data_IF_177233455163
#
_entry.id   IF_177233455163
#
_cell.length_a   1.000
_cell.length_b   1.000
_cell.length_c   1.000
_cell.angle_alpha   90.00
_cell.angle_beta   90.00
_cell.angle_gamma   90.00
#
_symmetry.space_group_name_H-M   'P 1'
#
loop_
_entity.id
_entity.type
_entity.pdbx_description
1 polymer ?
#
# COMPACT_ATOMS: atom_id res chain seq x y z
N UNK A 1 -19.11 -6.44 -16.19
CA UNK A 1 -20.02 -5.07 -16.93
C UNK A 1 -18.76 -4.94 -18.25
N UNK A 2 -19.44 -5.05 -19.58
CA UNK A 2 -18.22 -4.40 -20.56
C UNK A 2 -18.63 -3.45 -21.37
N UNK A 3 -17.54 -2.80 -21.47
CA UNK A 3 -17.89 -1.12 -22.43
C UNK A 3 -16.93 -0.90 -23.02
N UNK A 4 -16.98 -0.45 -24.73
CA UNK A 4 -16.01 -0.30 -25.80
C UNK A 4 -15.92 1.74 -25.31
N UNK A 5 -14.32 1.68 -25.61
CA UNK A 5 -13.90 3.16 -25.92
C UNK A 5 -13.30 3.46 -26.86
N UNK A 6 -13.30 4.67 -27.58
CA UNK A 6 -12.82 5.41 -28.94
C UNK A 6 -11.14 5.21 -28.32
N UNK A 7 -9.96 5.11 -28.66
CA UNK A 7 -9.11 5.59 -28.74
C UNK A 7 -8.67 6.83 -29.05
N UNK A 8 -8.52 7.81 -28.78
CA UNK A 8 -8.36 9.21 -29.20
C UNK A 8 -7.55 9.32 -30.34
N UNK A 9 -7.21 10.43 -31.01
CA UNK A 9 -6.47 10.14 -31.88
C UNK A 9 -4.84 10.80 -31.03
N UNK A 10 -4.47 10.84 -29.39
CA UNK A 10 -3.71 11.36 -28.95
C UNK A 10 -3.75 10.08 -27.97
N UNK A 11 -4.31 8.68 -28.25
CA UNK A 11 -3.93 7.78 -28.11
C UNK A 11 -4.80 7.49 -26.56
N UNK A 12 -5.49 7.91 -25.68
CA UNK A 12 -5.78 8.27 -24.39
C UNK A 12 -7.68 7.35 -24.81
N UNK A 13 -7.58 6.72 -23.61
CA UNK A 13 -9.29 5.95 -23.78
C UNK A 13 -10.05 6.82 -22.67
N UNK A 14 -11.44 7.20 -22.67
CA UNK A 14 -12.08 7.48 -20.91
C UNK A 14 -12.27 6.26 -20.18
N UNK A 15 -12.31 6.43 -19.13
CA UNK A 15 -13.10 5.20 -17.89
C UNK A 15 -14.56 5.87 -17.89
N UNK A 16 -15.40 4.48 -17.96
CA UNK A 16 -17.00 4.65 -17.74
C UNK A 16 -16.92 5.30 -16.00
N UNK A 17 -18.06 6.60 -16.11
CA UNK A 17 -18.40 7.56 -15.16
C UNK A 17 -18.48 6.61 -13.74
N UNK A 18 -19.29 5.60 -13.66
CA UNK A 18 -19.47 4.31 -12.70
C UNK A 18 -18.15 3.85 -12.41
N UNK A 19 -17.10 3.76 -13.02
CA UNK A 19 -15.83 2.70 -12.87
C UNK A 19 -15.19 4.06 -11.86
N UNK A 20 -15.43 5.63 -12.68
CA UNK A 20 -14.56 6.57 -12.27
C UNK A 20 -15.21 6.40 -10.37
N UNK A 21 -16.22 6.49 -10.28
CA UNK A 21 -16.77 6.71 -8.99
C UNK A 21 -16.40 5.45 -7.71
N UNK A 22 -16.63 4.51 -8.86
CA UNK A 22 -16.40 3.72 -7.75
C UNK A 22 -15.02 3.76 -7.30
N UNK A 23 -13.77 4.03 -8.22
CA UNK A 23 -12.71 3.79 -7.94
C UNK A 23 -11.85 5.01 -7.25
N UNK A 24 -12.71 6.20 -7.69
CA UNK A 24 -12.31 7.18 -6.37
C UNK A 24 -10.75 8.20 -7.03
N UNK A 25 -10.03 7.25 -8.07
CA UNK A 25 -8.23 7.50 -8.12
C UNK A 25 -8.58 8.75 -8.83
N UNK A 26 -7.69 8.99 -8.64
CA UNK A 26 -6.82 10.21 -9.59
C UNK A 26 -6.09 9.74 -10.93
N UNK A 27 -5.35 8.59 -10.29
CA UNK A 27 -4.22 8.13 -10.66
C UNK A 27 -4.86 6.54 -11.12
N UNK A 28 -4.28 5.58 -11.75
CA UNK A 28 -3.88 4.46 -12.35
C UNK A 28 -2.56 4.18 -12.33
N UNK A 29 -2.36 2.54 -11.93
CA UNK A 29 -1.14 1.76 -12.31
C UNK A 29 -1.53 0.89 -13.68
N UNK A 30 -0.95 0.90 -14.81
CA UNK A 30 -1.03 0.58 -16.23
C UNK A 30 -0.09 -1.22 -16.63
N UNK A 31 -0.75 -2.08 -16.43
CA UNK A 31 0.26 -3.09 -16.65
C UNK A 31 0.07 -3.28 -17.94
N UNK A 32 1.12 -3.92 -19.20
CA UNK A 32 0.97 -4.24 -20.13
C UNK A 32 1.20 -5.92 -20.42
N UNK A 33 0.49 -6.60 -20.77
CA UNK A 33 0.47 -8.06 -20.87
C UNK A 33 0.02 -8.63 -21.96
N UNK A 34 0.52 -7.17 -23.26
CA UNK A 34 0.73 -8.01 -24.62
C UNK A 34 -0.34 -7.80 -25.49
N UNK A 35 -1.51 -8.59 -24.83
CA UNK A 35 -3.00 -8.82 -25.23
C UNK A 35 -3.60 -7.54 -24.92
N UNK A 36 -3.25 -7.60 -23.33
CA UNK A 36 -4.23 -6.61 -22.53
C UNK A 36 -3.68 -5.54 -21.71
N UNK A 37 -4.21 -4.64 -21.60
CA UNK A 37 -4.20 -3.74 -20.32
C UNK A 37 -4.43 -4.02 -19.25
N UNK A 38 -3.97 -3.72 -18.07
CA UNK A 38 -4.71 -4.14 -16.55
C UNK A 38 -4.14 -2.83 -15.96
N UNK A 39 -5.33 -2.19 -15.76
CA UNK A 39 -5.49 -1.26 -15.18
C UNK A 39 -6.40 -1.16 -13.77
N UNK A 40 -5.78 -0.59 -12.37
CA UNK A 40 -5.89 -0.84 -11.48
C UNK A 40 -5.55 0.76 -10.63
N UNK A 41 -6.26 0.44 -9.67
CA UNK A 41 -6.50 2.55 -8.98
C UNK A 41 -5.26 2.61 -8.06
N UNK A 42 -4.60 3.78 -8.10
CA UNK A 42 -3.60 4.30 -7.15
C UNK A 42 -4.40 5.14 -6.17
N UNK A 43 -4.07 4.56 -4.93
CA UNK A 43 -3.92 5.43 -3.76
C UNK A 43 -3.66 6.89 -3.73
N UNK A 44 -4.10 8.17 -3.35
CA UNK A 44 -3.65 9.51 -3.63
C UNK A 44 -2.18 9.31 -2.39
N UNK A 45 -2.45 8.32 -1.47
CA UNK A 45 -0.92 8.70 -0.41
C UNK A 45 -0.58 7.26 -0.56
N UNK A 46 0.23 6.51 -1.31
CA UNK A 46 0.00 5.46 -1.11
C UNK A 46 1.37 4.63 -0.15
N UNK A 47 2.14 5.94 1.04
CA UNK A 47 2.65 5.18 2.11
C UNK A 47 1.57 4.86 3.04
N UNK A 48 0.56 5.78 2.99
CA UNK A 48 -0.41 5.85 3.98
C UNK A 48 -1.26 4.36 3.99
N UNK A 49 -1.71 4.32 2.60
CA UNK A 49 -2.20 3.00 2.08
C UNK A 49 -1.86 1.64 2.56
N UNK A 50 -0.33 1.86 2.65
CA UNK A 50 0.53 1.13 2.90
C UNK A 50 0.84 0.54 4.85
N UNK A 51 0.11 1.31 5.31
CA UNK A 51 0.34 0.77 6.94
C UNK A 51 -0.81 -0.22 6.96
N UNK A 52 0.22 -0.96 7.83
CA UNK A 52 -0.94 -2.43 8.64
C UNK A 52 -0.38 -3.22 7.31
N UNK A 53 -0.49 -3.17 5.96
CA UNK A 53 -0.25 -4.13 4.93
C UNK A 53 1.22 -5.47 5.13
N UNK A 54 1.79 -4.96 5.57
CA UNK A 54 2.31 -6.55 6.14
C UNK A 54 2.43 -7.07 7.65
N UNK A 55 2.12 -8.28 7.53
CA UNK A 55 1.77 -9.27 8.55
C UNK A 55 3.52 -8.84 9.59
N UNK A 56 2.83 -8.75 10.63
CA UNK A 56 3.90 -9.03 11.95
C UNK A 56 3.38 -9.98 12.86
N UNK A 57 4.62 -10.76 12.96
CA UNK A 57 4.93 -11.64 14.65
C UNK A 57 2.92 -11.49 15.19
N UNK A 58 2.65 -12.26 15.93
CA UNK A 58 1.43 -12.19 17.31
C UNK A 58 0.45 -11.03 17.17
N UNK A 59 0.34 -10.14 15.51
CA UNK A 59 -0.51 -9.14 15.61
C UNK A 59 -0.10 -8.14 15.73
N UNK A 60 1.08 -7.90 16.29
CA UNK A 60 1.78 -6.38 16.44
C UNK A 60 2.19 -5.91 15.44
N UNK A 61 1.86 -4.39 15.86
CA UNK A 61 2.28 -2.83 14.71
C UNK A 61 3.67 -2.90 14.98
N UNK A 62 4.21 -2.19 14.17
CA UNK A 62 5.72 -2.08 13.68
C UNK A 62 5.90 -1.17 15.31
N UNK A 63 5.47 -0.35 15.83
CA UNK A 63 5.85 0.18 17.00
C UNK A 63 5.71 -0.89 18.16
N UNK A 64 4.52 -1.17 18.20
CA UNK A 64 4.54 -2.51 19.51
C UNK A 64 6.10 -3.43 19.30
N UNK A 65 6.78 -3.62 18.43
CA UNK A 65 7.51 -4.63 18.53
C UNK A 65 8.95 -4.09 18.81
N UNK A 66 8.86 -2.49 18.21
CA UNK A 66 9.95 -1.39 18.29
C UNK A 66 10.30 -1.17 19.95
N UNK A 67 9.10 -1.38 20.93
CA UNK A 67 8.89 -0.86 22.15
C UNK A 67 9.17 -1.96 22.89
N UNK A 68 9.04 -3.05 22.46
CA UNK A 68 8.96 -4.36 23.08
C UNK A 68 10.93 -4.41 23.26
N UNK A 69 11.42 -4.49 22.02
CA UNK A 69 13.09 -4.46 21.71
C UNK A 69 13.73 -3.46 22.50
N UNK A 70 13.34 -2.47 22.66
CA UNK A 70 13.64 -1.48 23.99
C UNK A 70 13.27 -1.76 24.86
N UNK A 71 12.39 -2.27 25.60
CA UNK A 71 12.46 -2.86 26.36
C UNK A 71 13.28 -3.77 26.69
N UNK A 72 13.24 -4.96 26.49
CA UNK A 72 14.39 -6.22 26.41
C UNK A 72 15.94 -5.66 26.28
N UNK A 73 16.58 -4.56 25.45
CA UNK A 73 17.66 -3.82 25.49
C UNK A 73 17.40 -3.30 27.20
N UNK A 74 17.30 -2.36 27.65
CA UNK A 74 17.04 -1.56 28.79
C UNK A 74 17.20 -3.02 30.29
N UNK A 75 16.13 -3.90 29.87
CA UNK A 75 16.53 -5.45 30.76
C UNK A 75 18.17 -5.95 30.78
N UNK A 76 18.23 -5.94 29.62
CA UNK A 76 19.62 -6.71 28.89
C UNK A 76 20.66 -5.24 29.86
N UNK A 77 20.66 -4.07 29.89
CA UNK A 77 21.64 -3.29 30.31
C UNK A 77 21.46 -3.32 31.79
N UNK A 78 20.41 -3.04 32.26
CA UNK A 78 20.15 -3.05 33.89
C UNK A 78 21.07 -4.82 34.30
N UNK A 79 20.74 -5.81 33.63
CA UNK A 79 21.91 -6.95 34.50
C UNK A 79 22.99 -6.94 33.88
N UNK A 80 23.96 -6.06 32.95
CA UNK A 80 24.81 -5.76 32.88
C UNK A 80 25.70 -4.92 33.51
N UNK A 81 24.85 -3.74 33.56
CA UNK A 81 25.53 -2.78 34.52
C UNK A 81 24.87 -2.34 35.54
N UNK A 82 23.70 -2.61 36.33
CA UNK A 82 22.93 -2.26 37.24
C UNK A 82 23.58 -3.04 38.47
N UNK A 83 24.95 -3.24 38.74
CA UNK A 83 25.26 -4.34 39.75
C UNK A 83 26.73 -3.13 40.30
N UNK A 84 26.95 -1.95 39.86
CA UNK A 84 28.03 -0.89 40.22
C UNK A 84 27.13 -0.16 41.41
#
# INVERSE_FOLDING_TARGET
MAASAKISKGGQISIPAEVRRRWGAQRVLIEDQGDALVLRPLPDDPFRAALGSLPLPGGMTSDGLRAEFRAEEEAADERKWGSV
#
